data_IF_462759949897
#
_entry.id   IF_462759949897
#
_cell.length_a   1.000
_cell.length_b   1.000
_cell.length_c   1.000
_cell.angle_alpha   90.00
_cell.angle_beta   90.00
_cell.angle_gamma   90.00
#
_symmetry.space_group_name_H-M   'P 1'
#
loop_
_entity.id
_entity.type
_entity.pdbx_description
1 polymer ?
#
# COMPACT_ATOMS: atom_id res chain seq x y z
N UNK A 1 21.18 25.14 20.27
CA UNK A 1 21.45 23.71 19.81
C UNK A 1 20.79 23.89 18.63
N UNK A 2 20.50 23.97 17.71
CA UNK A 2 19.88 23.86 16.32
C UNK A 2 19.19 22.37 16.01
N UNK A 3 18.69 22.06 15.73
CA UNK A 3 19.08 20.52 15.21
C UNK A 3 19.42 20.06 13.80
N UNK A 4 20.30 18.98 13.89
CA UNK A 4 20.78 19.10 12.34
C UNK A 4 20.14 18.63 11.66
N UNK A 5 19.56 19.51 10.27
CA UNK A 5 18.77 19.36 9.39
C UNK A 5 19.38 17.78 8.39
N UNK A 6 18.58 17.42 8.16
CA UNK A 6 18.71 16.12 7.51
C UNK A 6 18.03 16.57 6.11
N UNK A 7 19.05 17.18 5.39
CA UNK A 7 19.07 17.37 4.32
C UNK A 7 19.55 15.86 3.39
N UNK A 8 18.35 15.49 2.70
CA UNK A 8 18.97 14.40 1.82
C UNK A 8 19.62 15.29 0.59
N UNK A 9 21.07 14.97 0.53
CA UNK A 9 21.87 15.74 -0.22
C UNK A 9 23.16 14.73 -0.98
N UNK A 10 23.16 13.36 -0.11
CA UNK A 10 24.01 13.04 -0.47
C UNK A 10 23.86 12.18 -1.77
N UNK A 11 24.70 12.55 -3.14
CA UNK A 11 24.46 11.46 -4.44
C UNK A 11 23.97 10.49 -4.60
N UNK A 12 24.42 9.11 -3.51
CA UNK A 12 24.23 7.91 -3.36
C UNK A 12 23.04 7.25 -2.85
N UNK A 13 22.11 8.56 -1.89
CA UNK A 13 20.66 8.37 -1.59
C UNK A 13 19.86 8.79 -3.03
N UNK A 14 20.39 9.72 -4.20
CA UNK A 14 19.17 9.54 -4.97
C UNK A 14 19.35 8.60 -5.94
N UNK A 15 20.96 8.12 -6.35
CA UNK A 15 20.83 7.32 -6.96
C UNK A 15 20.39 5.69 -6.87
N UNK A 16 20.58 5.44 -5.44
CA UNK A 16 19.68 4.50 -4.62
C UNK A 16 17.88 4.34 -4.98
N UNK A 17 17.90 5.85 -4.67
CA UNK A 17 16.11 5.80 -5.05
C UNK A 17 15.97 5.44 -6.40
N UNK A 18 16.62 6.61 -7.66
CA UNK A 18 16.67 6.21 -8.81
C UNK A 18 16.51 4.29 -9.06
N UNK A 19 17.39 3.67 -8.20
CA UNK A 19 17.64 2.50 -8.94
C UNK A 19 16.44 1.49 -8.40
N UNK A 20 15.99 1.70 -7.02
CA UNK A 20 14.95 1.23 -6.60
C UNK A 20 13.11 1.60 -7.62
N UNK A 21 13.33 2.89 -7.69
CA UNK A 21 11.97 2.68 -9.18
C UNK A 21 12.51 2.53 -10.55
N UNK A 22 13.39 2.17 -10.73
CA UNK A 22 13.69 1.34 -12.39
C UNK A 22 13.21 -0.17 -11.45
N UNK A 23 13.81 -0.45 -10.93
CA UNK A 23 13.57 -2.00 -10.48
C UNK A 23 11.78 -2.35 -10.20
N UNK A 24 11.39 -1.14 -9.25
CA UNK A 24 9.94 -1.05 -8.99
C UNK A 24 9.28 -1.19 -11.19
N UNK A 25 9.24 -0.28 -10.97
CA UNK A 25 8.72 -0.17 -13.11
C UNK A 25 8.91 -1.37 -13.94
N UNK A 26 10.42 -1.91 -13.60
CA UNK A 26 10.55 -3.03 -14.64
C UNK A 26 9.85 -4.32 -14.25
N UNK A 27 9.84 -4.37 -12.75
CA UNK A 27 9.11 -5.56 -12.28
C UNK A 27 7.52 -5.29 -12.37
N UNK A 28 6.97 -3.91 -12.69
CA UNK A 28 5.70 -3.84 -13.00
C UNK A 28 5.39 -4.39 -14.29
N UNK A 29 6.26 -3.83 -15.38
CA UNK A 29 6.35 -3.77 -16.73
C UNK A 29 6.52 -5.77 -17.50
N UNK A 30 7.57 -6.49 -16.42
CA UNK A 30 7.30 -7.75 -16.41
C UNK A 30 6.27 -9.05 -16.40
N UNK A 31 5.56 -8.12 -14.85
CA UNK A 31 4.15 -8.97 -14.59
C UNK A 31 3.33 -8.59 -15.54
N UNK A 32 2.79 -7.64 -15.63
CA UNK A 32 2.12 -7.24 -16.74
C UNK A 32 2.37 -7.61 -18.54
N UNK A 33 3.53 -8.47 -18.68
CA UNK A 33 3.83 -8.76 -19.87
C UNK A 33 3.62 -10.22 -19.42
N UNK A 34 3.95 -11.03 -18.58
CA UNK A 34 3.75 -12.21 -18.67
C UNK A 34 2.18 -12.60 -17.95
N UNK A 35 1.23 -11.73 -17.67
CA UNK A 35 0.09 -11.60 -17.37
C UNK A 35 -0.58 -11.75 -18.51
N UNK A 36 -0.53 -10.79 -19.77
CA UNK A 36 -0.90 -10.41 -20.79
C UNK A 36 -0.56 -12.17 -21.56
N UNK A 37 1.14 -12.14 -21.88
CA UNK A 37 1.06 -13.17 -22.24
C UNK A 37 0.38 -14.68 -22.64
N UNK A 38 0.21 -14.74 -21.11
CA UNK A 38 -0.40 -15.80 -20.47
C UNK A 38 -2.02 -15.80 -21.08
N UNK A 39 -2.75 -14.93 -21.40
CA UNK A 39 -4.07 -14.89 -21.64
C UNK A 39 -3.72 -14.97 -23.89
N UNK A 40 -2.55 -15.06 -24.27
CA UNK A 40 -2.48 -15.91 -25.79
C UNK A 40 -1.75 -16.98 -25.61
N UNK A 41 -1.41 -17.31 -24.62
CA UNK A 41 -0.91 -19.02 -24.18
C UNK A 41 -1.66 -19.79 -23.62
N UNK A 42 -2.84 -19.41 -23.00
CA UNK A 42 -3.64 -20.65 -22.68
C UNK A 42 -5.44 -20.13 -23.03
N UNK A 43 -5.46 -20.19 -24.06
CA UNK A 43 -6.86 -19.51 -24.62
C UNK A 43 -8.34 -20.78 -24.30
N UNK A 44 -7.47 -21.75 -23.27
CA UNK A 44 -8.55 -22.62 -22.44
C UNK A 44 -9.25 -22.15 -21.71
N UNK A 45 -8.58 -21.08 -20.96
CA UNK A 45 -8.72 -20.36 -20.09
C UNK A 45 -9.80 -19.10 -20.25
N UNK A 46 -11.21 -18.86 -19.90
CA UNK A 46 -11.92 -17.77 -20.45
C UNK A 46 -11.07 -16.59 -19.46
N UNK A 47 -10.72 -15.44 -19.98
CA UNK A 47 -10.21 -14.17 -19.70
C UNK A 47 -11.12 -13.78 -18.40
N UNK A 48 -12.83 -13.32 -18.61
CA UNK A 48 -13.61 -12.97 -18.08
C UNK A 48 -13.88 -13.76 -16.70
N UNK A 49 -14.28 -14.85 -16.68
CA UNK A 49 -14.56 -15.94 -15.39
C UNK A 49 -13.44 -16.61 -14.64
N UNK A 50 -12.19 -16.89 -15.68
CA UNK A 50 -11.22 -17.48 -14.55
C UNK A 50 -10.30 -16.48 -14.07
N UNK A 51 -10.16 -16.36 -12.75
CA UNK A 51 -9.07 -16.26 -12.00
C UNK A 51 -7.28 -16.21 -12.45
N UNK A 52 -6.62 -15.37 -12.10
CA UNK A 52 -5.22 -14.91 -12.72
C UNK A 52 -4.54 -16.38 -11.44
N UNK A 53 -4.92 -16.85 -10.64
CA UNK A 53 -4.26 -17.91 -9.93
C UNK A 53 -4.92 -19.05 -10.62
N UNK A 54 -5.70 -19.64 -11.68
CA UNK A 54 -5.96 -21.05 -12.55
C UNK A 54 -4.76 -20.60 -13.75
N UNK A 55 -4.22 -19.93 -13.78
CA UNK A 55 -2.95 -19.68 -14.73
C UNK A 55 -1.99 -20.58 -14.02
N UNK A 56 -1.99 -20.43 -12.61
CA UNK A 56 -0.52 -20.72 -12.45
C UNK A 56 -0.91 -23.00 -12.38
N UNK A 57 -1.73 -23.22 -12.97
CA UNK A 57 -2.21 -24.49 -13.24
C UNK A 57 -1.20 -25.21 -14.24
N UNK A 58 -0.84 -25.99 -14.55
CA UNK A 58 -0.10 -26.24 -16.15
C UNK A 58 0.86 -25.41 -16.61
N UNK A 59 1.66 -25.90 -18.04
CA UNK A 59 2.68 -26.28 -17.75
C UNK A 59 3.68 -24.33 -18.36
N UNK A 60 2.31 -23.66 -18.31
CA UNK A 60 2.84 -22.36 -18.09
C UNK A 60 2.79 -21.55 -17.23
N UNK A 61 2.47 -22.33 -15.52
CA UNK A 61 2.32 -21.73 -14.32
C UNK A 61 3.57 -21.60 -13.64
N UNK A 62 4.79 -21.89 -14.17
CA UNK A 62 6.25 -21.18 -13.88
C UNK A 62 6.22 -19.58 -14.40
N UNK A 63 5.77 -19.29 -15.61
CA UNK A 63 5.93 -18.14 -16.15
C UNK A 63 5.36 -16.92 -14.94
N UNK A 64 4.12 -17.18 -14.22
CA UNK A 64 3.30 -16.68 -13.38
C UNK A 64 3.62 -16.81 -12.49
N UNK A 65 4.57 -17.77 -11.82
CA UNK A 65 5.06 -17.85 -10.45
C UNK A 65 6.34 -16.95 -10.43
N UNK A 66 7.50 -16.98 -11.47
CA UNK A 66 8.23 -16.09 -11.62
C UNK A 66 7.55 -14.33 -11.50
N UNK A 67 6.78 -14.62 -12.59
CA UNK A 67 6.28 -12.45 -12.62
C UNK A 67 5.83 -12.21 -11.13
N UNK A 68 4.83 -12.98 -10.31
CA UNK A 68 4.71 -12.72 -8.69
C UNK A 68 6.07 -12.50 -7.90
N UNK A 69 6.94 -13.49 -8.01
CA UNK A 69 8.13 -12.86 -7.43
C UNK A 69 8.77 -11.64 -7.37
N UNK A 70 9.10 -11.64 -8.98
CA UNK A 70 9.28 -10.06 -9.72
C UNK A 70 8.37 -9.26 -9.55
N UNK A 71 7.55 -9.60 -9.09
CA UNK A 71 7.01 -8.04 -8.87
C UNK A 71 6.38 -8.17 -7.18
N UNK A 72 6.79 -8.96 -6.65
CA UNK A 72 7.16 -8.84 -4.72
C UNK A 72 8.91 -8.22 -4.52
N UNK A 73 9.73 -8.18 -5.27
CA UNK A 73 10.60 -7.69 -5.48
C UNK A 73 10.49 -6.27 -5.75
N UNK A 74 9.41 -5.92 -6.69
CA UNK A 74 9.45 -3.77 -7.12
C UNK A 74 8.86 -3.69 -5.93
N UNK A 75 7.71 -4.17 -5.29
CA UNK A 75 6.88 -3.74 -4.67
C UNK A 75 7.74 -3.31 -2.86
N UNK A 76 9.10 -4.15 -2.94
CA UNK A 76 10.09 -3.88 -1.53
C UNK A 76 10.85 -3.18 -1.90
N UNK A 77 11.26 -2.86 -3.37
CA UNK A 77 12.36 -2.07 -3.63
C UNK A 77 11.56 -0.19 -3.84
N UNK A 78 10.16 -0.49 -4.37
CA UNK A 78 9.44 0.95 -3.87
C UNK A 78 9.31 1.29 -3.03
N UNK A 79 8.91 0.45 -1.57
CA UNK A 79 8.91 0.82 -0.31
C UNK A 79 10.19 1.44 0.05
N UNK A 80 11.46 0.40 0.02
CA UNK A 80 12.46 1.02 0.18
C UNK A 80 13.22 2.79 -0.43
N UNK A 81 12.82 2.81 -1.67
CA UNK A 81 13.45 3.89 -2.30
C UNK A 81 12.57 5.70 -1.52
N UNK A 82 10.95 4.47 -1.49
CA UNK A 82 10.37 5.89 -0.70
C UNK A 82 10.69 6.48 0.61
N UNK A 83 11.28 5.36 1.55
CA UNK A 83 11.88 5.51 2.24
C UNK A 83 12.72 6.41 2.73
N UNK A 84 13.60 6.16 1.90
CA UNK A 84 14.96 6.54 1.60
C UNK A 84 15.10 8.62 1.30
N UNK A 85 13.81 8.43 0.80
CA UNK A 85 13.71 9.80 0.04
C UNK A 85 12.39 10.83 1.03
N UNK A 86 12.28 9.67 1.83
CA UNK A 86 11.24 10.91 2.90
C UNK A 86 11.78 11.68 3.72
N UNK A 87 11.29 13.01 4.13
CA UNK A 87 12.20 13.45 5.29
C UNK A 87 12.22 12.89 7.02
N UNK A 88 13.56 13.21 7.54
CA UNK A 88 12.99 12.41 8.93
C UNK A 88 12.38 12.53 9.60
N UNK A 89 11.58 13.58 9.47
CA UNK A 89 10.16 13.36 10.46
C UNK A 89 8.62 12.13 9.90
N UNK A 90 9.31 12.29 8.20
CA UNK A 90 8.05 11.97 7.74
C UNK A 90 8.79 10.10 7.67
N UNK A 91 9.72 9.88 7.83
CA UNK A 91 10.18 8.64 7.03
C UNK A 91 10.28 7.88 7.94
N UNK A 92 9.43 6.61 7.28
CA UNK A 92 8.70 4.95 8.57
C UNK A 92 9.04 3.72 7.89
N UNK A 93 9.38 3.03 8.90
CA UNK A 93 9.59 1.69 7.63
C UNK A 93 8.32 0.87 8.06
N UNK A 94 7.55 1.22 8.21
CA UNK A 94 5.70 0.43 8.50
C UNK A 94 5.54 0.23 6.35
N UNK A 95 5.42 1.31 6.06
CA UNK A 95 4.93 0.80 4.83
C UNK A 95 6.02 -0.36 3.52
N UNK A 96 7.37 0.05 3.95
CA UNK A 96 7.73 -0.91 3.52
C UNK A 96 7.55 -2.30 4.04
N UNK A 97 7.33 -2.26 5.31
CA UNK A 97 7.38 -3.48 5.65
C UNK A 97 5.70 -4.49 5.40
N UNK A 98 4.92 -3.59 5.53
CA UNK A 98 3.88 -3.98 4.53
C UNK A 98 3.85 -4.35 3.16
N UNK A 99 4.88 -3.73 2.17
CA UNK A 99 5.26 -4.39 1.06
C UNK A 99 5.68 -5.47 1.25
N UNK A 100 6.71 -6.01 2.14
CA UNK A 100 7.50 -6.82 1.87
C UNK A 100 6.21 -8.05 2.44
N UNK A 101 5.85 -8.01 3.04
CA UNK A 101 4.69 -8.79 4.16
C UNK A 101 3.83 -9.14 2.74
N UNK A 102 3.10 -8.32 1.90
CA UNK A 102 2.26 -8.47 0.94
C UNK A 102 3.14 -9.15 -0.62
N UNK A 103 4.27 -8.80 -0.50
CA UNK A 103 5.06 -9.27 -1.58
C UNK A 103 5.52 -10.72 -0.93
N UNK A 104 6.14 -11.46 0.32
CA UNK A 104 6.05 -12.41 0.67
C UNK A 104 4.93 -13.19 0.71
N UNK A 105 3.47 -12.54 0.79
CA UNK A 105 2.32 -13.28 0.68
C UNK A 105 2.24 -13.87 -0.90
N UNK A 106 2.47 -12.99 -1.79
CA UNK A 106 2.39 -13.08 -3.23
C UNK A 106 3.16 -13.83 -3.73
N UNK A 107 4.35 -14.24 -3.20
CA UNK A 107 5.29 -15.29 -3.44
C UNK A 107 4.82 -16.54 -2.95
N UNK A 108 4.62 -16.96 -1.70
CA UNK A 108 3.30 -17.97 -1.34
C UNK A 108 2.53 -18.45 -1.95
N UNK A 109 1.27 -17.58 -2.05
CA UNK A 109 0.66 -17.61 -3.21
C UNK A 109 0.53 -18.78 -4.31
N UNK A 110 1.99 -18.39 -5.28
CA UNK A 110 2.42 -18.27 -6.54
C UNK A 110 3.05 -20.18 -5.94
N UNK A 111 3.43 -20.60 -5.31
CA UNK A 111 3.73 -21.90 -5.13
C UNK A 111 3.10 -22.89 -3.86
N UNK A 112 1.92 -22.34 -3.29
CA UNK A 112 0.94 -23.21 -2.62
C UNK A 112 0.10 -23.27 -3.99
N UNK A 113 0.05 -24.85 -3.88
CA UNK A 113 -0.80 -25.23 -4.98
C UNK A 113 -2.74 -24.65 -4.51
N UNK A 114 -2.87 -24.82 -5.17
CA UNK A 114 -4.59 -24.13 -5.40
C UNK A 114 -5.50 -25.38 -5.44
N UNK A 115 -6.39 -25.64 -4.67
CA UNK A 115 -7.48 -26.82 -4.99
C UNK A 115 -8.94 -26.51 -6.33
N UNK A 116 -8.89 -27.67 -7.38
CA UNK A 116 -9.80 -27.37 -8.59
C UNK A 116 -11.01 -27.00 -7.70
N UNK A 117 -12.40 -26.21 -8.19
CA UNK A 117 -13.64 -25.66 -7.42
C UNK A 117 -14.37 -26.95 -7.96
N UNK A 118 -14.36 -27.80 -6.92
CA UNK A 118 -15.43 -29.05 -6.82
C UNK A 118 -14.36 -30.04 -5.43
N UNK A 119 -13.38 -30.16 -5.52
CA UNK A 119 -12.86 -30.82 -4.42
C UNK A 119 -12.79 -30.59 -3.24
N UNK A 120 -12.88 -31.57 -2.36
CA UNK A 120 -12.76 -30.89 -0.62
C UNK A 120 -11.24 -30.28 -0.72
N UNK A 121 -11.33 -29.04 0.37
CA UNK A 121 -10.25 -28.27 0.51
C UNK A 121 -9.25 -28.73 1.33
N UNK A 122 -8.12 -28.83 0.58
CA UNK A 122 -6.43 -29.53 1.79
C UNK A 122 -6.06 -28.14 1.94
N UNK A 123 -5.33 -28.66 2.45
CA UNK A 123 -4.37 -27.36 3.82
C UNK A 123 -3.42 -26.62 2.83
N UNK A 124 -3.18 -27.30 1.51
CA UNK A 124 -2.31 -26.40 0.29
C UNK A 124 -3.27 -25.58 -0.10
N UNK A 125 -4.47 -25.92 -0.54
CA UNK A 125 -5.48 -24.89 -0.97
C UNK A 125 -6.07 -23.74 0.01
N UNK A 126 -5.80 -23.84 1.41
CA UNK A 126 -6.40 -23.09 2.41
C UNK A 126 -4.98 -22.09 2.51
N UNK A 127 -3.45 -22.67 2.70
CA UNK A 127 -2.68 -21.64 2.15
C UNK A 127 -2.44 -20.85 1.11
N UNK A 128 -2.81 -21.01 -0.33
CA UNK A 128 -3.01 -20.66 -1.41
C UNK A 128 -4.29 -19.10 -1.09
N UNK A 129 -5.18 -19.92 -0.49
CA UNK A 129 -6.34 -18.96 -0.21
C UNK A 129 -6.15 -17.84 0.88
N UNK A 130 -5.54 -17.85 2.04
CA UNK A 130 -5.26 -17.43 2.81
C UNK A 130 -4.03 -16.53 2.29
N UNK A 131 -2.85 -16.80 1.60
CA UNK A 131 -1.81 -15.75 1.36
C UNK A 131 -2.27 -15.10 -0.08
N UNK A 132 -3.34 -15.44 -1.09
CA UNK A 132 -3.77 -14.37 -1.70
C UNK A 132 -4.48 -13.26 -0.97
N UNK A 133 -5.31 -13.50 -0.35
CA UNK A 133 -6.12 -12.67 0.24
C UNK A 133 -5.24 -11.62 0.92
N UNK A 134 -3.92 -12.10 2.11
CA UNK A 134 -2.82 -11.80 2.39
C UNK A 134 -2.44 -10.11 1.58
N UNK A 135 -2.21 -11.01 0.52
CA UNK A 135 -1.19 -10.27 -0.54
C UNK A 135 -1.99 -9.05 -0.82
N UNK A 136 -3.06 -8.75 -1.13
CA UNK A 136 -3.81 -8.20 -1.37
C UNK A 136 -4.49 -6.70 -0.17
N UNK A 137 -4.34 -7.15 0.81
CA UNK A 137 -4.70 -6.51 2.43
C UNK A 137 -3.22 -6.00 2.47
N UNK A 138 -2.27 -6.41 2.43
CA UNK A 138 -0.59 -5.85 2.70
C UNK A 138 -0.40 -5.21 1.87
N UNK A 139 -0.44 -5.13 0.48
CA UNK A 139 -0.49 -4.27 -0.63
C UNK A 139 -1.12 -3.31 -0.56
N UNK A 140 -2.37 -3.21 -0.26
CA UNK A 140 -3.45 -2.10 -0.20
C UNK A 140 -3.37 -1.17 1.16
N UNK A 141 -3.13 -1.94 1.94
CA UNK A 141 -2.72 -1.13 3.52
C UNK A 141 -1.36 -0.46 3.63
N UNK A 142 -0.44 -1.19 2.92
CA UNK A 142 0.62 -0.14 2.30
C UNK A 142 0.68 1.14 1.30
N UNK A 143 0.14 0.57 0.56
CA UNK A 143 -0.63 1.88 0.08
C UNK A 143 -0.82 2.91 0.34
N UNK A 144 -1.80 2.89 1.33
CA UNK A 144 -2.63 3.93 1.94
C UNK A 144 -2.05 4.53 2.98
N UNK A 145 -1.10 3.36 3.94
CA UNK A 145 -0.11 4.31 4.71
C UNK A 145 1.02 4.60 4.37
N UNK A 146 1.72 4.29 3.08
CA UNK A 146 2.52 5.20 2.46
C UNK A 146 1.75 6.49 2.01
N UNK A 147 0.56 6.55 0.88
CA UNK A 147 0.40 8.13 0.80
C UNK A 147 0.11 8.75 1.91
N UNK A 148 -0.73 8.47 3.10
CA UNK A 148 -0.63 8.88 4.24
C UNK A 148 1.00 9.65 5.00
N UNK A 149 1.90 8.88 4.99
CA UNK A 149 3.34 10.12 4.85
C UNK A 149 3.41 10.44 3.61
N UNK A 150 3.04 10.15 2.42
CA UNK A 150 3.96 11.09 1.62
C UNK A 150 2.84 12.75 1.85
N UNK A 151 1.69 12.48 2.34
CA UNK A 151 1.13 13.84 2.71
C UNK A 151 1.14 14.47 3.80
N UNK A 152 1.91 13.98 4.76
CA UNK A 152 2.99 14.63 6.18
C UNK A 152 3.94 15.14 5.23
N UNK A 153 4.99 14.91 4.06
CA UNK A 153 6.08 15.57 3.60
C UNK A 153 5.81 16.66 2.57
N UNK A 154 6.56 17.42 3.18
CA UNK A 154 6.09 19.16 2.09
C UNK A 154 6.28 18.58 0.71
N UNK A 155 7.22 17.83 0.08
CA UNK A 155 7.75 17.90 -0.90
C UNK A 155 7.59 16.70 -1.72
N UNK A 156 6.20 15.78 -1.11
CA UNK A 156 5.07 14.97 -1.73
C UNK A 156 4.09 14.99 -1.54
N UNK A 157 3.66 16.00 -1.18
CA UNK A 157 2.16 16.35 -1.22
C UNK A 157 1.67 16.70 -2.63
N UNK A 158 2.38 17.02 -3.48
CA UNK A 158 1.78 17.18 -4.65
C UNK A 158 1.05 15.80 -5.46
N UNK A 159 1.99 14.67 -4.72
CA UNK A 159 1.78 13.67 -5.54
C UNK A 159 0.85 12.76 -4.57
N UNK A 160 0.69 13.09 -3.04
CA UNK A 160 -0.79 12.33 -2.04
C UNK A 160 -1.74 12.54 -2.40
N UNK A 161 -2.02 14.24 -3.50
CA UNK A 161 -2.96 14.67 -3.60
C UNK A 161 -4.41 13.57 -4.43
N UNK A 162 -3.38 13.00 -5.37
CA UNK A 162 -4.11 12.01 -5.99
C UNK A 162 -4.08 10.48 -5.58
N UNK A 163 -2.34 9.89 -4.88
CA UNK A 163 -2.05 8.73 -4.86
C UNK A 163 -3.04 8.29 -3.38
N UNK A 164 -3.82 9.28 -2.54
CA UNK A 164 -4.38 9.34 -1.17
C UNK A 164 -5.58 8.47 -1.76
N UNK A 165 -6.35 9.12 -2.47
CA UNK A 165 -7.62 9.21 -2.91
C UNK A 165 -7.61 7.35 -3.55
N UNK A 166 -6.68 7.32 -4.41
CA UNK A 166 -6.47 6.34 -5.27
C UNK A 166 -6.47 4.60 -4.85
N UNK A 167 -5.17 5.31 -3.41
CA UNK A 167 -5.16 4.14 -2.56
C UNK A 167 -6.19 3.74 -1.70
N UNK A 168 -7.44 4.36 -1.09
CA UNK A 168 -8.03 4.31 -0.64
C UNK A 168 -8.87 3.56 -1.06
N UNK A 169 -9.34 3.82 -2.85
CA UNK A 169 -9.94 3.32 -3.38
C UNK A 169 -10.28 1.61 -3.75
N UNK A 170 -8.69 1.81 -4.25
CA UNK A 170 -7.81 0.11 -4.45
C UNK A 170 -8.36 -0.42 -2.73
N UNK A 171 -8.11 -0.36 -1.54
CA UNK A 171 -8.39 -0.68 -0.30
C UNK A 171 -9.77 -0.91 -0.36
N UNK A 172 -10.56 -0.11 -0.49
CA UNK A 172 -12.16 0.17 -0.78
C UNK A 172 -12.91 -1.22 -1.66
N UNK A 173 -11.84 -1.72 -2.86
CA UNK A 173 -12.08 -2.31 -3.63
C UNK A 173 -12.13 -3.94 -3.40
N UNK A 174 -10.89 -3.70 -2.40
CA UNK A 174 -10.74 -5.25 -1.81
C UNK A 174 -12.01 -6.10 -1.05
N UNK A 175 -12.58 -4.70 -0.37
CA UNK A 175 -13.79 -5.63 0.42
C UNK A 175 -15.12 -5.76 -0.54
N UNK A 176 -14.97 -4.82 -1.37
CA UNK A 176 -16.56 -4.68 -2.38
C UNK A 176 -15.83 -6.27 -3.43
N UNK A 177 -14.62 -6.83 -3.47
CA UNK A 177 -14.21 -8.41 -3.70
C UNK A 177 -14.73 -9.31 -2.91
N UNK A 178 -14.64 -9.03 -1.34
CA UNK A 178 -14.31 -10.20 -0.82
C UNK A 178 -16.15 -10.46 -0.22
N UNK A 179 -17.30 -9.31 -0.68
CA UNK A 179 -18.58 -9.65 0.08
C UNK A 179 -19.35 -9.28 -1.13
N UNK A 180 -18.66 -9.15 -2.37
CA UNK A 180 -19.69 -9.40 -3.32
C UNK A 180 -19.34 -11.14 -3.87
N UNK A 181 -20.31 -11.81 -3.68
CA UNK A 181 -20.06 -12.91 -3.79
C UNK A 181 -20.46 -14.02 -5.65
N UNK A 182 -21.58 -12.82 -5.71
CA UNK A 182 -22.65 -12.88 -7.57
C UNK A 182 -21.30 -12.31 -8.40
N UNK A 183 -19.95 -11.83 -8.26
CA UNK A 183 -19.46 -10.53 -9.33
C UNK A 183 -18.81 -12.13 -9.94
N UNK A 184 -18.66 -11.56 -11.59
CA UNK A 184 -17.64 -12.67 -12.19
C UNK A 184 -16.11 -12.53 -11.70
N UNK A 185 -15.70 -13.24 -10.95
CA UNK A 185 -14.42 -13.55 -10.08
C UNK A 185 -13.39 -13.13 -10.34
N UNK A 186 -12.92 -13.56 -11.62
CA UNK A 186 -12.16 -13.50 -12.31
C UNK A 186 -11.64 -11.84 -12.81
N UNK A 187 -12.79 -11.01 -13.36
CA UNK A 187 -13.01 -9.67 -14.19
C UNK A 187 -12.26 -8.85 -12.86
N UNK A 188 -13.80 -9.35 -11.84
CA UNK A 188 -13.92 -8.29 -10.51
C UNK A 188 -12.15 -8.57 -9.82
N UNK A 189 -11.52 -9.31 -9.78
CA UNK A 189 -10.15 -9.71 -9.24
C UNK A 189 -9.30 -8.91 -10.29
N UNK A 190 -9.06 -9.34 -11.81
CA UNK A 190 -8.38 -8.55 -12.08
C UNK A 190 -8.80 -6.86 -12.18
N UNK A 191 -9.34 -6.71 -12.57
CA UNK A 191 -9.69 -5.26 -12.02
C UNK A 191 -9.43 -4.20 -10.77
N UNK A 192 -9.22 -5.27 -9.92
CA UNK A 192 -8.60 -4.66 -8.71
C UNK A 192 -7.16 -4.53 -9.21
N UNK A 193 -6.59 -6.19 -9.66
CA UNK A 193 -4.76 -5.70 -9.47
C UNK A 193 -4.45 -4.63 -10.56
N UNK A 194 -5.18 -4.55 -11.47
CA UNK A 194 -4.72 -3.45 -12.55
C UNK A 194 -4.89 -1.83 -11.71
N UNK A 195 -6.20 -1.81 -10.77
CA UNK A 195 -6.02 -0.67 -9.95
C UNK A 195 -4.41 -0.26 -9.53
N UNK A 196 -4.24 -1.16 -8.39
CA UNK A 196 -3.32 -1.71 -7.21
C UNK A 196 -1.62 -1.14 -8.65
N UNK A 197 -1.63 -2.05 -9.84
CA UNK A 197 -0.76 -1.91 -10.83
C UNK A 197 -0.62 -0.44 -11.11
N UNK A 198 -1.64 0.03 -11.25
CA UNK A 198 -1.76 1.35 -11.99
C UNK A 198 -1.03 2.70 -10.68
N UNK A 199 -1.61 2.27 -9.97
CA UNK A 199 -1.20 2.84 -8.24
C UNK A 199 0.63 2.64 -8.60
N UNK A 200 1.11 1.67 -8.43
CA UNK A 200 2.14 1.29 -7.84
C UNK A 200 3.29 2.02 -9.00
N UNK A 201 2.66 1.59 -10.46
CA UNK A 201 3.24 2.42 -12.03
C UNK A 201 3.34 4.04 -11.09
N UNK A 202 2.18 4.98 -11.32
CA UNK A 202 2.44 5.75 -10.75
C UNK A 202 3.79 6.49 -9.68
N UNK A 203 3.20 6.05 -8.68
CA UNK A 203 4.44 6.53 -7.50
C UNK A 203 5.50 6.05 -7.93
N UNK A 204 5.96 4.95 -8.18
CA UNK A 204 7.00 4.76 -8.73
C UNK A 204 7.98 5.73 -9.79
N UNK A 205 6.68 6.05 -11.18
CA UNK A 205 7.22 6.57 -11.59
C UNK A 205 7.12 8.37 -11.06
N UNK A 206 6.72 8.72 -10.32
CA UNK A 206 7.11 9.58 -9.27
C UNK A 206 8.21 9.75 -8.38
N UNK A 207 8.37 8.96 -8.00
CA UNK A 207 9.72 8.61 -7.41
C UNK A 207 10.90 8.71 -8.41
N UNK A 208 11.36 8.16 -9.56
CA UNK A 208 12.34 8.02 -10.86
C UNK A 208 12.14 9.58 -11.28
N UNK A 209 11.01 10.47 -11.25
CA UNK A 209 10.89 11.92 -11.47
C UNK A 209 11.79 13.17 -10.97
N UNK A 210 11.28 12.44 -9.74
CA UNK A 210 12.22 13.34 -8.44
C UNK A 210 13.91 13.15 -8.12
N UNK A 211 13.68 11.71 -8.31
CA UNK A 211 15.38 11.07 -8.69
C UNK A 211 16.17 11.60 -9.34
N UNK A 212 15.52 11.84 -10.98
CA UNK A 212 16.32 12.67 -12.08
C UNK A 212 16.47 13.99 -12.03
N UNK A 213 14.99 14.63 -11.53
CA UNK A 213 15.51 16.09 -11.32
C UNK A 213 16.43 16.48 -10.13
N UNK A 214 16.93 15.70 -9.46
CA UNK A 214 17.91 16.22 -8.29
C UNK A 214 19.01 16.65 -9.62
N UNK A 215 20.00 15.48 -10.35
CA UNK A 215 20.75 15.41 -10.99
C UNK A 215 21.30 16.70 -12.26
N UNK A 216 19.80 17.33 -12.24
CA UNK A 216 20.16 18.33 -13.35
C UNK A 216 20.00 20.03 -12.64
N UNK A 217 19.99 19.96 -11.67
CA UNK A 217 19.74 20.99 -10.33
C UNK A 217 20.98 22.09 -9.99
N UNK A 218 22.33 20.83 -10.04
CA UNK A 218 23.45 21.48 -9.13
C UNK A 218 24.12 22.57 -9.65
N UNK A 219 23.81 23.32 -11.10
CA UNK A 219 24.00 24.78 -11.52
C UNK A 219 23.27 25.53 -11.71
N UNK A 220 22.26 25.65 -10.72
CA UNK A 220 21.38 27.36 -10.61
C UNK A 220 21.07 27.28 -9.63
N UNK A 221 21.65 28.64 -8.69
CA UNK A 221 21.40 29.84 -8.16
C UNK A 221 21.26 29.51 -6.61
N UNK A 222 21.69 29.73 -5.49
CA UNK A 222 21.31 30.29 -4.54
C UNK A 222 20.95 31.91 -4.64
N UNK A 223 19.88 32.31 -4.19
CA UNK A 223 19.79 33.73 -3.91
C UNK A 223 20.01 33.90 -2.59
N UNK A 224 21.28 34.43 -2.09
CA UNK A 224 21.40 35.12 -0.55
C UNK A 224 20.28 36.24 -0.11
N UNK A 225 19.64 35.86 0.54
CA UNK A 225 18.66 36.92 1.06
C UNK A 225 19.45 37.61 2.45
N UNK A 226 19.49 38.92 2.28
CA UNK A 226 19.28 39.78 3.83
C UNK A 226 18.36 39.50 4.46
N UNK A 227 18.83 39.59 5.72
CA UNK A 227 18.27 38.83 7.25
C UNK A 227 16.95 40.16 7.08
N UNK A 228 15.48 40.14 7.42
CA UNK A 228 14.78 40.55 8.31
C UNK A 228 14.59 40.09 9.88
N UNK A 229 14.79 40.69 10.33
CA UNK A 229 14.45 40.13 12.04
C UNK A 229 13.08 40.67 11.80
N UNK A 230 11.84 39.49 11.90
CA UNK A 230 10.90 39.59 12.49
C UNK A 230 10.13 39.59 13.59
N UNK A 231 9.66 40.23 14.23
CA UNK A 231 9.64 40.45 16.31
C UNK A 231 8.82 39.06 16.83
N UNK A 232 8.91 38.17 17.69
CA UNK A 232 8.53 37.16 18.19
C UNK A 232 7.34 37.53 19.25
N UNK A 233 6.51 38.25 18.87
CA UNK A 233 5.31 38.42 19.84
C UNK A 233 3.82 38.30 18.99
N UNK A 234 3.58 37.74 17.73
CA UNK A 234 2.33 37.14 17.25
C UNK A 234 1.85 35.39 17.60
N UNK A 235 2.78 34.71 17.66
CA UNK A 235 2.69 33.26 17.46
C UNK A 235 2.19 32.46 18.40
N UNK A 236 2.12 33.22 19.23
CA UNK A 236 1.49 32.44 20.37
C UNK A 236 -0.39 32.49 20.70
N UNK A 237 -0.78 33.40 20.33
CA UNK A 237 -2.81 33.50 20.01
C UNK A 237 -2.75 32.49 18.61
N UNK A 238 -2.44 32.82 18.04
CA UNK A 238 -3.28 32.23 16.39
C UNK A 238 -2.99 30.98 16.42
N UNK A 239 -2.51 30.16 17.26
CA UNK A 239 -2.45 28.38 17.91
C UNK A 239 -3.20 27.73 18.06
N UNK A 240 -3.67 28.30 19.94
CA UNK A 240 -4.44 28.59 20.59
C UNK A 240 -5.99 28.25 20.09
N UNK A 241 -6.50 28.55 19.12
CA UNK A 241 -8.00 28.84 18.25
C UNK A 241 -8.02 27.88 17.51
N UNK A 242 -6.66 27.41 16.54
CA UNK A 242 -6.63 26.47 15.39
C UNK A 242 -6.71 25.41 16.35
N UNK A 243 -5.97 24.82 17.39
CA UNK A 243 -5.91 23.43 17.83
C UNK A 243 -7.46 23.41 18.62
N UNK A 244 -7.81 24.29 19.23
CA UNK A 244 -9.59 23.98 19.99
C UNK A 244 -10.26 23.98 18.43
N UNK A 245 -10.57 24.10 17.75
CA UNK A 245 -11.39 23.72 16.62
C UNK A 245 -11.23 22.45 15.59
N UNK A 246 -10.01 21.74 15.77
CA UNK A 246 -9.45 21.06 15.14
C UNK A 246 -9.91 19.70 16.17
N UNK A 247 -9.57 19.87 17.33
CA UNK A 247 -10.47 18.95 18.22
C UNK A 247 -11.66 18.36 18.50
N UNK A 248 -12.57 19.79 17.80
CA UNK A 248 -14.18 19.04 18.21
C UNK A 248 -14.45 19.19 16.55
N UNK A 249 -13.85 18.93 16.14
CA UNK A 249 -13.76 18.29 14.77
C UNK A 249 -13.90 16.69 14.73
N UNK A 250 -12.89 16.29 14.98
CA UNK A 250 -11.51 15.28 15.51
C UNK A 250 -12.65 14.02 16.14
N UNK A 251 -13.01 14.62 17.50
CA UNK A 251 -13.98 14.18 18.28
C UNK A 251 -15.08 13.64 17.54
N UNK A 252 -15.81 14.53 17.19
CA UNK A 252 -17.00 14.41 16.20
C UNK A 252 -16.97 12.97 15.34
N UNK A 253 -15.71 13.22 14.36
CA UNK A 253 -15.65 12.01 13.12
C UNK A 253 -15.35 10.79 14.54
N UNK A 254 -14.51 10.88 15.17
CA UNK A 254 -14.37 9.28 15.99
C UNK A 254 -15.60 9.06 16.60
N UNK A 255 -16.47 9.86 17.02
CA UNK A 255 -18.03 9.36 17.71
C UNK A 255 -18.59 8.71 16.33
N UNK A 256 -18.71 9.14 15.12
CA UNK A 256 -19.59 8.66 13.76
C UNK A 256 -18.66 7.51 13.56
N UNK A 257 -17.77 7.33 13.38
CA UNK A 257 -16.88 5.96 12.87
C UNK A 257 -17.00 5.03 14.42
N UNK A 258 -17.24 5.35 15.19
CA UNK A 258 -17.61 4.29 16.54
C UNK A 258 -18.91 4.29 16.56
N UNK A 259 -19.70 4.85 16.44
CA UNK A 259 -20.85 4.51 15.64
C UNK A 259 -21.45 3.54 14.46
N UNK A 260 -20.98 3.63 13.60
CA UNK A 260 -20.81 2.93 12.40
C UNK A 260 -20.34 1.57 12.56
N UNK A 261 -19.23 1.27 13.29
CA UNK A 261 -18.37 0.39 13.92
C UNK A 261 -19.28 -0.84 14.93
N UNK A 262 -19.66 0.03 15.60
CA UNK A 262 -21.21 -0.52 16.72
C UNK A 262 -22.17 -1.27 15.84
N UNK A 263 -22.76 -0.55 15.04
CA UNK A 263 -24.28 -0.87 13.87
C UNK A 263 -23.91 -1.87 12.98
N UNK A 264 -22.34 -1.67 12.65
CA UNK A 264 -22.09 -2.54 11.65
C UNK A 264 -21.95 -4.38 12.58
N UNK A 265 -21.24 -4.12 13.48
CA UNK A 265 -20.98 -5.25 14.36
C UNK A 265 -22.85 -5.75 14.84
N UNK A 266 -23.53 -4.85 15.07
CA UNK A 266 -24.60 -5.47 15.81
C UNK A 266 -25.30 -6.07 14.27
N UNK A 267 -25.50 -5.13 13.35
CA UNK A 267 -26.32 -6.12 12.20
C UNK A 267 -25.42 -7.11 11.33
N UNK A 268 -24.16 -7.42 11.91
CA UNK A 268 -23.29 -8.25 11.00
C UNK A 268 -23.81 -9.68 11.62
N UNK A 269 -24.08 -9.58 12.57
CA UNK A 269 -23.94 -10.90 14.00
C UNK A 269 -25.42 -11.48 14.22
N UNK A 270 -26.36 -11.80 12.82
CA UNK A 270 -27.48 -12.80 13.17
C UNK A 270 -27.44 -13.74 11.71
N UNK A 271 -26.85 -15.12 11.81
CA UNK A 271 -27.08 -15.82 11.52
C UNK A 271 -26.21 -16.83 10.58
N UNK A 272 -26.00 -18.06 10.80
CA UNK A 272 -25.61 -19.39 10.07
C UNK A 272 -23.85 -19.83 10.31
N UNK A 273 -23.83 -20.77 11.34
CA UNK A 273 -22.44 -20.97 11.91
C UNK A 273 -21.42 -22.11 10.94
N UNK A 274 -22.23 -22.33 9.84
CA UNK A 274 -21.02 -22.34 8.40
C UNK A 274 -20.70 -21.82 7.94
N UNK A 275 -21.14 -20.25 7.52
CA UNK A 275 -20.47 -19.26 6.85
C UNK A 275 -19.37 -18.34 7.29
N UNK A 276 -19.92 -18.44 8.74
CA UNK A 276 -18.80 -17.95 10.00
C UNK A 276 -17.56 -18.13 9.69
N UNK A 277 -17.11 -18.81 10.04
CA UNK A 277 -15.62 -19.90 9.79
C UNK A 277 -14.58 -19.40 8.58
N UNK A 278 -15.37 -18.99 7.53
CA UNK A 278 -14.52 -18.13 6.56
C UNK A 278 -14.17 -16.64 6.58
N UNK A 279 -15.14 -16.03 7.37
CA UNK A 279 -15.55 -14.81 7.47
C UNK A 279 -15.03 -14.39 8.69
N UNK A 280 -14.18 -15.47 9.94
CA UNK A 280 -13.87 -14.98 10.75
C UNK A 280 -12.43 -15.09 10.56
N UNK A 281 -11.71 -16.37 9.65
CA UNK A 281 -10.81 -16.34 9.55
C UNK A 281 -10.16 -14.56 9.06
N UNK A 282 -11.17 -13.93 7.83
CA UNK A 282 -10.80 -12.86 7.43
C UNK A 282 -10.71 -11.71 8.26
N UNK A 283 -11.82 -11.89 8.82
CA UNK A 283 -11.75 -10.83 9.85
C UNK A 283 -10.79 -10.89 11.00
N UNK A 284 -10.90 -12.06 11.44
CA UNK A 284 -9.04 -11.81 12.52
C UNK A 284 -7.99 -11.49 12.01
N UNK A 285 -7.63 -11.59 10.33
CA UNK A 285 -6.63 -11.27 9.94
C UNK A 285 -7.03 -9.55 9.47
N UNK A 286 -7.99 -8.78 9.28
CA UNK A 286 -8.13 -7.79 9.33
C UNK A 286 -7.57 -7.00 10.29
N UNK A 287 -8.83 -7.62 11.88
CA UNK A 287 -8.30 -6.95 13.14
C UNK A 287 -6.73 -7.00 13.28
N UNK A 288 -5.70 -8.35 13.34
CA UNK A 288 -4.91 -8.16 13.50
C UNK A 288 -3.67 -6.86 12.90
N UNK A 289 -4.01 -6.81 11.65
CA UNK A 289 -3.84 -5.54 10.55
C UNK A 289 -4.16 -4.33 11.01
N UNK A 290 -5.62 -3.94 11.43
CA UNK A 290 -5.92 -3.04 11.89
C UNK A 290 -4.77 -2.66 13.25
N UNK A 291 -5.21 -3.75 13.89
CA UNK A 291 -4.58 -3.67 15.53
C UNK A 291 -2.66 -3.68 15.37
N UNK A 292 -2.11 -3.67 14.07
CA UNK A 292 -0.55 -3.61 14.12
C UNK A 292 -0.46 -2.01 13.56
N UNK A 293 -1.13 -1.97 12.68
CA UNK A 293 -1.27 -0.61 12.17
C UNK A 293 -0.98 0.53 13.41
N UNK A 294 -2.51 0.59 13.72
CA UNK A 294 -2.82 1.16 14.90
C UNK A 294 -1.94 1.35 16.01
N UNK A 295 -1.30 -0.27 16.69
CA UNK A 295 0.00 -0.12 16.83
C UNK A 295 1.35 0.25 17.28
N UNK A 296 1.40 0.27 15.45
CA UNK A 296 3.00 0.85 15.04
C UNK A 296 2.86 2.35 14.96
N UNK A 297 1.45 2.99 14.86
CA UNK A 297 1.00 4.30 14.75
C UNK A 297 1.18 4.78 16.02
N UNK A 298 0.50 4.53 17.10
CA UNK A 298 0.54 4.75 18.58
C UNK A 298 1.96 4.49 18.66
N UNK A 299 2.74 3.73 18.57
CA UNK A 299 4.26 3.55 18.81
C UNK A 299 5.21 5.13 18.32
N UNK A 300 4.82 4.71 17.17
CA UNK A 300 5.33 6.22 16.62
C UNK A 300 4.76 7.61 17.24
N UNK A 301 3.80 7.84 17.78
CA UNK A 301 3.36 8.72 18.21
C UNK A 301 3.70 8.99 19.94
N UNK A 302 3.57 8.13 20.37
CA UNK A 302 4.11 7.87 22.00
C UNK A 302 5.65 8.38 22.28
N UNK A 303 6.77 7.89 21.30
CA UNK A 303 7.87 8.47 21.62
C UNK A 303 8.45 10.06 21.06
N UNK A 304 6.96 10.67 20.22
CA UNK A 304 7.26 11.93 20.00
C UNK A 304 6.60 13.09 21.13
N UNK A 305 6.55 12.35 22.26
CA UNK A 305 5.50 12.62 23.31
C UNK A 305 6.46 12.72 24.68
N UNK A 306 7.25 11.81 24.88
CA UNK A 306 8.26 11.68 25.68
C UNK A 306 10.07 11.59 25.52
N UNK A 307 10.18 12.44 24.23
CA UNK A 307 11.20 13.22 23.61
C UNK A 307 11.56 15.01 23.61
#
# INVERSE_FOLDING_TARGET
MSPPAAVIDSPLDQTCARACALVALASLATFCASALALHGLRPDLDPVHSQMSLYLIGDWGPLLQAAYVVLAIGMTALGWGLRQTSSGACRSAAPLLLFALGGLSLATTAYAWMDLPGIDSTLEGLIHGVSAQGAFLFATAGMVLQALRLRGDAAWRATARWALPWALLCFASIWVLALWRDAPRGLAQKTVVVLILGWLAAVSTALWRRAAASRGGACSRQPHRPGHRLRSADATNATSCNYRRMENDMIKWAIIFAVIGLIAGALGFTGVAGASMGIAKFLFWAAIIIAVVLFVLGLTVAKKVTS
#
